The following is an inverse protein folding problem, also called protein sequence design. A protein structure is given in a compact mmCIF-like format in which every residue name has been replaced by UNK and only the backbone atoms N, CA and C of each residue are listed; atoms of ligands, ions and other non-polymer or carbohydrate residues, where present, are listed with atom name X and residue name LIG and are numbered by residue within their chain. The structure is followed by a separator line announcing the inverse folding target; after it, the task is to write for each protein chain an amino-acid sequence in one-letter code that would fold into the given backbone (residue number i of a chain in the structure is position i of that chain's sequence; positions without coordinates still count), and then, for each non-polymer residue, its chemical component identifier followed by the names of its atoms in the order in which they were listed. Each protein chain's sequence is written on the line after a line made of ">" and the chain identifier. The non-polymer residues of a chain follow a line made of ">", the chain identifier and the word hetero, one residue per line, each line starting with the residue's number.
data_IF_104289504278
#
_entry.id   IF_104289504278
#
_cell.length_a   1.000
_cell.length_b   1.000
_cell.length_c   1.000
_cell.angle_alpha   90.00
_cell.angle_beta   90.00
_cell.angle_gamma   90.00
#
_symmetry.space_group_name_H-M   'P 1'
#
loop_
_entity.id
_entity.type
_entity.pdbx_description
1 polymer ?
#
# COMPACT_ATOMS: atom_id res chain seq x y z
N UNK A 1 2.98 11.64 7.04
CA UNK A 1 1.70 11.42 6.63
C UNK A 1 1.20 10.78 7.68
N UNK A 2 0.18 11.55 7.46
CA UNK A 2 -1.44 10.94 9.39
C UNK A 2 -2.15 9.42 8.52
N UNK A 3 -2.92 9.32 9.17
CA UNK A 3 -4.14 7.97 8.86
C UNK A 3 -4.59 9.13 8.05
N UNK A 4 -5.24 9.63 8.49
CA UNK A 4 -6.33 10.49 7.54
C UNK A 4 -5.54 11.01 5.89
N UNK A 5 -4.29 11.47 5.93
CA UNK A 5 -3.89 11.89 4.65
C UNK A 5 -3.73 10.38 3.68
N UNK A 6 -3.82 9.37 4.78
CA UNK A 6 -3.49 7.73 4.03
C UNK A 6 -4.39 7.64 3.20
N UNK A 7 -5.78 7.61 4.27
CA UNK A 7 -6.90 7.54 3.92
C UNK A 7 -7.37 8.18 2.53
N UNK A 8 -7.51 9.59 2.15
CA UNK A 8 -7.93 10.29 1.33
C UNK A 8 -6.76 9.95 0.08
N UNK A 9 -5.51 9.32 0.77
CA UNK A 9 -5.08 9.02 -0.86
C UNK A 9 -5.29 7.92 -1.31
N UNK A 10 -5.75 6.91 -0.22
CA UNK A 10 -5.86 5.53 -0.87
C UNK A 10 -7.50 5.38 -1.43
N UNK A 11 -8.15 6.32 -1.15
CA UNK A 11 -9.21 6.93 -1.45
C UNK A 11 -9.35 7.19 -3.17
N UNK A 12 -8.52 8.04 -3.29
CA UNK A 12 -8.34 8.45 -4.95
C UNK A 12 -7.53 7.29 -5.78
N UNK A 13 -6.75 6.69 -5.30
CA UNK A 13 -6.71 5.69 -5.99
C UNK A 13 -6.47 4.14 -6.58
N UNK A 14 -7.87 4.02 -5.41
CA UNK A 14 -8.21 2.41 -5.61
C UNK A 14 -9.97 2.39 -5.69
N UNK A 15 -9.85 1.25 -6.53
CA UNK A 15 -11.63 1.14 -6.78
C UNK A 15 -11.71 1.21 -5.67
N UNK A 16 -13.68 1.63 -5.61
CA UNK A 16 -14.31 0.79 -4.26
C UNK A 16 -14.46 -0.33 -3.84
N UNK A 17 -14.30 -1.73 -4.26
CA UNK A 17 -13.82 -2.95 -4.09
C UNK A 17 -12.70 -3.30 -3.40
N UNK A 18 -11.92 -2.49 -3.47
CA UNK A 18 -9.92 -2.22 -3.25
C UNK A 18 -10.03 -1.34 -2.01
N UNK A 19 -10.69 -0.57 -1.98
CA UNK A 19 -10.87 0.32 -0.93
C UNK A 19 -11.81 0.17 0.28
N UNK A 20 -12.58 -0.70 -0.14
CA UNK A 20 -13.23 -1.61 1.32
C UNK A 20 -12.28 -2.53 1.29
N UNK A 21 -11.49 -3.53 0.98
CA UNK A 21 -10.58 -4.56 1.24
C UNK A 21 -9.37 -3.46 2.25
N UNK A 22 -9.00 -2.52 1.88
CA UNK A 22 -8.21 -1.67 2.90
C UNK A 22 -8.19 -0.85 3.87
N UNK A 23 -9.53 -0.99 4.26
CA UNK A 23 -10.15 -0.41 5.12
C UNK A 23 -10.94 -1.56 6.53
N UNK A 24 -10.95 -3.03 5.50
CA UNK A 24 -11.27 -3.92 6.43
C UNK A 24 -9.39 -4.52 6.81
N UNK A 25 -8.86 -4.29 6.34
CA UNK A 25 -7.34 -4.56 6.38
C UNK A 25 -6.83 -3.43 7.87
N UNK A 26 -6.67 -2.21 7.27
CA UNK A 26 -6.65 -1.44 8.37
C UNK A 26 -7.23 -2.31 10.22
N UNK A 27 -8.97 -2.48 10.03
CA UNK A 27 -9.50 -2.71 11.39
C UNK A 27 -8.71 -4.21 11.69
N UNK A 28 -8.48 -4.76 11.23
CA UNK A 28 -7.58 -6.13 11.48
C UNK A 28 -5.90 -6.08 12.17
N UNK A 29 -5.39 -5.08 10.91
CA UNK A 29 -4.25 -4.56 11.86
C UNK A 29 -4.23 -4.11 13.22
N UNK A 30 -5.07 -2.93 13.48
CA UNK A 30 -5.32 -2.32 14.97
C UNK A 30 -5.64 -3.47 15.46
N UNK A 31 -6.14 -4.17 15.56
CA UNK A 31 -6.90 -5.30 16.41
C UNK A 31 -5.89 -6.89 16.45
N UNK A 32 -4.85 -6.75 15.68
CA UNK A 32 -3.77 -7.61 15.76
C UNK A 32 -2.81 -6.72 16.62
N UNK A 33 -2.02 -5.36 16.49
CA UNK A 33 -1.30 -4.30 17.00
C UNK A 33 -1.97 -4.17 18.56
N UNK A 34 -3.10 -4.40 18.98
CA UNK A 34 -3.33 -4.56 20.42
C UNK A 34 -3.26 -5.41 20.74
N UNK A 35 -3.16 -6.32 20.12
CA UNK A 35 -3.50 -8.08 20.65
C UNK A 35 -1.67 -8.63 21.03
N UNK A 36 -0.91 -7.87 20.06
CA UNK A 36 0.58 -8.49 20.42
C UNK A 36 1.20 -6.81 20.75
N UNK A 37 0.90 -5.91 21.54
CA UNK A 37 1.13 -4.62 22.06
C UNK A 37 1.81 -4.15 20.61
N UNK A 38 1.70 -3.77 19.50
CA UNK A 38 2.36 -3.56 18.65
C UNK A 38 1.92 -2.08 18.61
N UNK A 39 2.50 -0.70 18.16
CA UNK A 39 1.67 0.50 17.55
C UNK A 39 0.39 0.46 17.10
N UNK A 40 -0.95 0.89 17.06
CA UNK A 40 -1.95 0.85 16.67
C UNK A 40 -1.94 1.63 15.49
N UNK A 41 -1.38 2.91 15.40
CA UNK A 41 -1.32 4.35 14.44
C UNK A 41 -0.15 3.65 13.37
N UNK A 42 0.82 2.85 13.74
CA UNK A 42 1.95 2.33 12.88
C UNK A 42 1.11 1.40 12.15
N UNK A 43 0.58 0.83 12.68
CA UNK A 43 -0.11 -0.37 11.93
C UNK A 43 -1.09 -0.22 11.54
N UNK A 44 -2.68 0.95 11.64
CA UNK A 44 -3.36 1.67 10.74
C UNK A 44 -2.71 2.33 9.72
N UNK A 45 -1.44 2.99 9.53
CA UNK A 45 -0.80 3.85 8.67
C UNK A 45 -0.14 2.62 7.67
N UNK A 46 0.80 1.68 8.03
CA UNK A 46 0.70 0.72 7.21
C UNK A 46 -0.24 -0.43 6.38
N UNK A 47 -1.05 -0.37 7.12
CA UNK A 47 -1.92 -1.30 6.41
C UNK A 47 -3.42 -0.35 5.72
N UNK A 48 -3.33 0.63 5.54
CA UNK A 48 -3.79 2.01 4.56
C UNK A 48 -3.10 1.78 3.20
N UNK A 49 -1.64 2.00 3.26
CA UNK A 49 -0.87 1.85 2.73
C UNK A 49 -0.36 0.94 1.57
N UNK A 50 -0.77 -0.44 2.08
CA UNK A 50 0.00 -1.71 1.86
C UNK A 50 -0.37 -1.92 0.23
N UNK A 51 -1.55 -1.36 -0.14
CA UNK A 51 -2.22 -1.48 -1.46
C UNK A 51 -2.43 -0.13 -2.30
N UNK A 52 -1.71 0.92 -2.20
CA UNK A 52 -2.34 2.41 -2.79
C UNK A 52 -1.50 2.52 -3.84
N UNK A 53 -0.67 1.20 -4.58
CA UNK A 53 0.04 1.52 -5.70
C UNK A 53 -0.65 0.16 -6.64
N UNK A 54 -1.69 -0.62 -5.83
CA UNK A 54 -2.40 -2.05 -6.53
C UNK A 54 -2.89 -1.54 -8.20
N UNK A 55 -3.29 -0.69 -8.20
CA UNK A 55 -3.94 -0.42 -9.44
C UNK A 55 -3.87 0.63 -10.48
N UNK A 56 -2.11 1.44 -9.94
CA UNK A 56 -1.80 1.84 -10.99
C UNK A 56 -1.73 1.29 -12.12
N UNK A 57 -1.69 2.67 -13.22
CA UNK A 57 -1.54 1.87 -14.50
C UNK A 57 0.37 1.57 -14.70
N UNK A 58 0.42 0.55 -15.24
CA UNK A 58 1.92 -0.18 -15.66
C UNK A 58 2.74 0.49 -15.92
N UNK A 59 2.65 1.57 -16.78
CA UNK A 59 3.37 2.55 -17.25
C UNK A 59 4.01 3.41 -16.29
N UNK A 60 3.27 4.12 -15.42
CA UNK A 60 3.68 4.04 -13.86
C UNK A 60 4.66 4.11 -12.93
N UNK A 61 3.87 2.58 -12.67
CA UNK A 61 4.66 1.76 -12.27
C UNK A 61 6.01 1.67 -12.29
N UNK A 62 6.47 0.69 -14.02
CA UNK A 62 7.28 1.23 -14.80
C UNK A 62 8.47 2.33 -14.13
N UNK A 63 7.88 3.45 -14.11
CA UNK A 63 8.62 4.48 -14.43
C UNK A 63 9.21 4.95 -12.65
N UNK A 64 8.30 4.49 -11.71
CA UNK A 64 8.93 4.39 -10.41
C UNK A 64 10.03 3.39 -10.14
N UNK A 65 10.08 2.82 -10.84
CA UNK A 65 11.26 1.12 -10.83
C UNK A 65 11.58 1.91 -11.70
N UNK A 66 11.91 2.82 -12.54
CA UNK A 66 13.29 3.47 -13.52
C UNK A 66 13.59 4.65 -11.90
N UNK A 67 12.84 5.31 -11.86
CA UNK A 67 13.58 6.81 -11.19
C UNK A 67 13.84 6.13 -9.70
N UNK A 68 13.65 4.76 -9.34
CA UNK A 68 14.12 4.59 -7.56
C UNK A 68 15.10 3.37 -8.13
N UNK A 69 15.86 2.97 -9.15
CA UNK A 69 16.55 1.98 -9.87
C UNK A 69 17.23 1.14 -8.60
N UNK A 70 17.74 1.66 -7.48
CA UNK A 70 18.62 1.62 -6.69
C UNK A 70 17.87 0.47 -5.53
N UNK A 71 16.55 0.60 -5.23
CA UNK A 71 15.53 0.57 -4.08
C UNK A 71 14.86 -0.91 -4.96
N UNK A 72 14.08 -0.57 -6.13
CA UNK A 72 13.47 -1.24 -7.16
C UNK A 72 14.05 -2.61 -7.71
N UNK A 73 15.30 -2.54 -7.34
CA UNK A 73 16.40 -4.10 -8.04
C UNK A 73 16.09 -4.81 -9.35
N UNK A 74 15.53 -5.98 -9.25
CA UNK A 74 14.80 -6.27 -10.44
C UNK A 74 13.55 -6.62 -10.27
N UNK A 75 12.83 -5.59 -9.33
CA UNK A 75 11.00 -5.60 -9.68
C UNK A 75 10.63 -5.40 -11.12
N UNK A 76 10.81 -5.42 -11.80
CA UNK A 76 10.59 -5.37 -13.30
C UNK A 76 10.66 -6.70 -13.94
N UNK A 77 11.32 -7.42 -13.50
CA UNK A 77 11.51 -8.82 -13.88
C UNK A 77 10.47 -10.11 -13.20
N UNK A 78 10.26 -8.87 -12.15
CA UNK A 78 8.44 -9.99 -10.99
C UNK A 78 7.12 -10.15 -11.82
N UNK A 79 6.64 -10.69 -11.85
CA UNK A 79 5.53 -11.08 -11.82
C UNK A 79 4.83 -9.67 -11.56
N UNK A 80 3.72 -8.95 -12.31
CA UNK A 80 3.28 -7.82 -12.24
C UNK A 80 2.35 -7.49 -10.78
N UNK A 81 1.54 -8.50 -10.56
CA UNK A 81 0.64 -8.92 -9.48
C UNK A 81 1.05 -8.27 -8.48
N UNK A 82 2.53 -8.50 -8.20
CA UNK A 82 3.47 -8.12 -7.12
C UNK A 82 4.17 -6.74 -6.66
N UNK A 83 4.00 -6.32 -8.21
CA UNK A 83 4.94 -4.74 -8.32
C UNK A 83 4.76 -4.13 -7.13
N UNK A 84 3.47 -3.49 -6.95
CA UNK A 84 3.07 -2.95 -5.82
C UNK A 84 3.76 -2.73 -4.90
N UNK A 85 4.09 -3.80 -4.31
CA UNK A 85 5.32 -4.25 -3.35
C UNK A 85 6.52 -3.68 -3.33
N UNK A 86 6.67 -3.33 -4.29
CA UNK A 86 8.03 -2.65 -4.80
C UNK A 86 8.09 -0.81 -5.38
N UNK A 87 6.88 -0.37 -5.34
CA UNK A 87 6.23 0.85 -5.78
C UNK A 87 6.21 1.99 -4.72
#
# INVERSE_FOLDING_TARGET
>A
MTVDEAKALVKSRLSEKRYKHTINVKKMAVKLAKRYGADEEKAALAALLHDSAKELPKAEILQIFADNAIIAKNAAKRPAPVWHGYA
#
